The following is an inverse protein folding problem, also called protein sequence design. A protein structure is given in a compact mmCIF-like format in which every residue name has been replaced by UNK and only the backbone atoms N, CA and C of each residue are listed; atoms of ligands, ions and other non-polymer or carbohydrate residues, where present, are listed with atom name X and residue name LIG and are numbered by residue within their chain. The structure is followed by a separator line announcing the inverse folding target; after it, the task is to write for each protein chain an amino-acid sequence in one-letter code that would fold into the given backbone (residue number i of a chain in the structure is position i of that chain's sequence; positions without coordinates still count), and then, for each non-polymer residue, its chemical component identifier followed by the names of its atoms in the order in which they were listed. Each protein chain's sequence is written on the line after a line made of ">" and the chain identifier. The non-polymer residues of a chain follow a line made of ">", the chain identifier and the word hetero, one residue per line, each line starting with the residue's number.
data_IF_593168534879
#
_entry.id   IF_593168534879
#
_cell.length_a   1.000
_cell.length_b   1.000
_cell.length_c   1.000
_cell.angle_alpha   90.00
_cell.angle_beta   90.00
_cell.angle_gamma   90.00
#
_symmetry.space_group_name_H-M   'P 1'
#
loop_
_entity.id
_entity.type
_entity.pdbx_description
1 polymer ?
#
# COMPACT_ATOMS: atom_id res chain seq x y z
N UNK A 1 -16.02 -11.83 -14.41
CA UNK A 1 -15.55 -10.63 -15.46
C UNK A 1 -14.38 -11.35 -16.04
N UNK A 2 -14.48 -11.57 -17.89
CA UNK A 2 -13.46 -12.33 -18.50
C UNK A 2 -12.81 -11.66 -19.10
N UNK A 3 -11.31 -11.28 -19.51
CA UNK A 3 -10.54 -10.98 -20.52
C UNK A 3 -10.81 -10.69 -21.97
N UNK A 4 -11.38 -9.58 -22.49
CA UNK A 4 -11.78 -9.80 -24.08
C UNK A 4 -10.35 -10.47 -24.97
N UNK A 5 -10.37 -10.72 -26.18
CA UNK A 5 -9.23 -10.80 -27.27
C UNK A 5 -7.98 -9.63 -27.13
N UNK A 6 -6.84 -10.09 -27.57
CA UNK A 6 -5.90 -9.61 -27.19
C UNK A 6 -5.90 -8.08 -27.96
N UNK A 7 -5.57 -6.97 -27.56
CA UNK A 7 -5.46 -5.87 -28.25
C UNK A 7 -4.51 -5.43 -28.36
N UNK A 8 -3.21 -5.93 -28.78
CA UNK A 8 -1.55 -5.57 -28.94
C UNK A 8 -1.03 -4.72 -28.29
N UNK A 9 -1.50 -4.12 -26.97
CA UNK A 9 -1.34 -2.88 -26.47
C UNK A 9 -0.91 -3.47 -25.10
N UNK A 10 0.70 -2.67 -24.67
CA UNK A 10 1.29 -2.78 -23.55
C UNK A 10 1.17 -1.93 -22.56
N UNK A 11 0.80 -1.90 -21.29
CA UNK A 11 0.38 -0.48 -20.45
C UNK A 11 1.24 -0.39 -19.26
N UNK A 12 1.88 0.14 -18.93
CA UNK A 12 2.86 0.62 -17.47
C UNK A 12 1.96 1.14 -16.55
N UNK A 13 1.78 0.29 -15.19
CA UNK A 13 1.41 1.27 -14.17
C UNK A 13 2.25 0.94 -12.87
N UNK A 14 2.31 2.56 -12.72
CA UNK A 14 2.77 2.73 -11.26
C UNK A 14 2.55 2.69 -10.10
N UNK A 15 2.31 1.88 -9.33
CA UNK A 15 1.81 1.72 -8.14
C UNK A 15 0.70 0.26 -8.07
N UNK A 16 0.61 -0.34 -6.89
CA UNK A 16 -0.31 -1.40 -6.91
C UNK A 16 -1.14 -1.14 -5.53
N UNK A 17 -1.38 0.04 -5.79
CA UNK A 17 -2.43 0.18 -4.96
C UNK A 17 -3.91 0.24 -5.40
N UNK A 18 -5.06 0.45 -4.65
CA UNK A 18 -6.65 0.32 -5.21
C UNK A 18 -6.80 0.87 -6.62
N UNK A 19 -6.15 1.74 -7.19
CA UNK A 19 -6.36 2.52 -8.26
C UNK A 19 -5.69 2.47 -9.41
N UNK A 20 -4.23 1.51 -9.05
CA UNK A 20 -3.25 0.70 -10.09
C UNK A 20 -4.01 -0.31 -10.61
N UNK A 21 -4.51 -1.39 -9.49
CA UNK A 21 -5.19 -2.32 -9.54
C UNK A 21 -6.93 -2.56 -10.52
N UNK A 22 -7.32 -1.23 -10.27
CA UNK A 22 -8.69 -1.48 -11.04
C UNK A 22 -8.44 -0.33 -12.43
N UNK A 23 -6.77 0.16 -12.21
CA UNK A 23 -7.12 0.64 -14.08
C UNK A 23 -6.31 -1.06 -15.17
N UNK A 24 -5.48 -1.25 -13.84
CA UNK A 24 -4.83 -2.72 -14.93
C UNK A 24 -5.85 -3.63 -15.25
N UNK A 25 -6.97 -3.86 -13.82
CA UNK A 25 -7.80 -4.89 -14.23
C UNK A 25 -8.87 -4.49 -15.22
N UNK A 26 -9.11 -2.97 -15.55
CA UNK A 26 -10.05 -2.86 -16.56
C UNK A 26 -9.28 -3.07 -17.75
N UNK A 27 -7.68 -2.57 -18.19
CA UNK A 27 -7.54 -2.43 -18.83
C UNK A 27 -7.28 -4.38 -19.56
N UNK A 28 -7.43 -5.24 -18.59
CA UNK A 28 -7.21 -6.15 -18.82
C UNK A 28 -8.30 -6.80 -19.77
N UNK A 29 -9.46 -6.46 -18.76
CA UNK A 29 -10.61 -6.56 -19.51
C UNK A 29 -10.93 -5.93 -21.05
N UNK A 30 -10.03 -5.59 -21.31
CA UNK A 30 -10.02 -4.76 -22.38
C UNK A 30 -9.18 -5.42 -24.09
N UNK A 31 -8.62 -6.48 -23.47
CA UNK A 31 -7.38 -7.50 -23.84
C UNK A 31 -6.03 -6.67 -23.80
N UNK A 32 -5.53 -5.85 -23.05
CA UNK A 32 -4.36 -5.22 -23.33
C UNK A 32 -3.66 -5.72 -22.16
N UNK A 33 -2.15 -6.15 -22.17
CA UNK A 33 -1.40 -6.86 -21.32
C UNK A 33 -1.07 -5.52 -20.34
N UNK A 34 -0.90 -5.55 -18.90
CA UNK A 34 -0.64 -4.73 -18.29
C UNK A 34 0.86 -4.83 -17.10
N UNK A 35 2.18 -4.02 -17.39
CA UNK A 35 2.94 -4.67 -15.94
C UNK A 35 2.36 -3.35 -14.67
N UNK A 36 2.50 -3.75 -13.66
CA UNK A 36 2.16 -2.86 -12.61
C UNK A 36 3.98 -2.93 -11.50
N UNK A 37 4.32 -2.05 -11.99
CA UNK A 37 5.40 -1.77 -11.04
C UNK A 37 5.17 -0.97 -9.84
N UNK A 38 5.25 -1.67 -8.76
CA UNK A 38 5.59 -1.05 -7.20
C UNK A 38 6.47 -1.19 -5.97
N UNK A 39 6.78 -0.19 -5.92
CA UNK A 39 7.79 -0.27 -5.10
C UNK A 39 7.89 -1.05 -3.46
N UNK A 40 7.02 -1.22 -2.99
CA UNK A 40 6.69 -2.14 -1.77
C UNK A 40 6.73 -3.59 -2.63
N UNK A 41 7.20 -4.29 -0.93
CA UNK A 41 7.43 -6.07 -1.11
C UNK A 41 6.13 -6.54 -1.76
N UNK A 42 4.85 -6.41 -1.40
CA UNK A 42 3.54 -6.75 -1.86
C UNK A 42 2.64 -5.57 -2.16
N UNK A 43 1.70 -5.67 -2.89
CA UNK A 43 0.87 -5.03 -4.03
C UNK A 43 -0.08 -5.01 -2.60
N UNK A 44 -1.52 -4.04 -3.36
CA UNK A 44 -2.72 -4.00 -2.38
C UNK A 44 -2.49 -1.78 -1.54
N UNK A 45 -1.24 -1.89 -1.56
CA UNK A 45 -0.93 -0.25 -1.31
C UNK A 45 -1.99 0.02 -0.01
N UNK A 46 -2.54 0.80 0.05
CA UNK A 46 -3.69 1.23 1.39
C UNK A 46 -3.87 -0.15 2.26
N UNK A 47 -4.65 -1.12 1.07
CA UNK A 47 -5.29 -1.89 1.83
C UNK A 47 -4.61 -2.59 2.58
N UNK A 48 -3.11 -3.27 2.35
CA UNK A 48 -2.15 -4.12 2.54
C UNK A 48 -1.41 -3.11 3.90
N UNK A 49 -0.95 -1.89 3.45
CA UNK A 49 -0.10 -1.26 4.27
C UNK A 49 -0.66 0.05 5.68
N UNK A 50 -1.86 0.54 5.13
CA UNK A 50 -2.66 1.82 5.73
C UNK A 50 -3.46 1.74 6.78
N UNK A 51 -4.61 -0.12 6.56
CA UNK A 51 -5.99 -0.02 7.11
C UNK A 51 -5.86 -0.62 8.52
N UNK A 52 -6.03 -0.02 9.46
CA UNK A 52 -5.91 -1.14 10.81
C UNK A 52 -6.17 -2.41 10.44
N UNK A 53 -5.35 -3.39 11.07
CA UNK A 53 -5.28 -4.76 10.97
C UNK A 53 -6.59 -5.28 11.21
N UNK A 54 -7.41 -4.82 12.63
CA UNK A 54 -8.75 -5.33 12.99
C UNK A 54 -9.46 -5.16 12.02
N UNK A 55 -9.92 -4.45 11.23
CA UNK A 55 -10.70 -3.66 10.33
C UNK A 55 -10.57 -4.37 8.45
N UNK A 56 -9.09 -4.79 8.47
CA UNK A 56 -8.92 -5.81 7.38
C UNK A 56 -8.43 -6.96 7.57
N UNK A 57 -8.74 -8.27 8.40
CA UNK A 57 -8.72 -9.35 9.47
C UNK A 57 -8.49 -10.71 7.74
N UNK A 58 -7.84 -11.51 8.22
CA UNK A 58 -7.52 -12.89 6.76
C UNK A 58 -6.73 -12.24 5.83
N UNK A 59 -5.50 -11.32 5.55
CA UNK A 59 -4.80 -11.26 4.49
C UNK A 59 -5.59 -10.83 3.40
N UNK A 60 -7.06 -9.90 3.81
CA UNK A 60 -7.79 -9.27 2.79
C UNK A 60 -7.30 -8.74 1.75
N UNK A 61 -6.25 -8.11 1.65
CA UNK A 61 -5.64 -7.55 0.60
C UNK A 61 -5.05 -8.10 -0.83
N UNK A 62 -4.23 -9.38 0.04
CA UNK A 62 -3.34 -9.92 -0.71
C UNK A 62 -4.69 -11.23 -1.57
N UNK A 63 -5.91 -11.39 -0.70
CA UNK A 63 -6.96 -12.11 -1.64
C UNK A 63 -7.72 -11.76 -2.59
N UNK A 64 -7.51 -10.40 -2.40
CA UNK A 64 -8.66 -9.71 -3.43
C UNK A 64 -7.51 -9.49 -4.23
N UNK A 65 -6.30 -9.04 -4.49
CA UNK A 65 -4.93 -8.87 -5.52
C UNK A 65 -5.05 -10.37 -6.23
N UNK A 66 -5.11 -11.25 -5.28
CA UNK A 66 -4.98 -12.60 -6.02
C UNK A 66 -6.32 -13.13 -7.01
N UNK A 67 -7.24 -12.39 -6.39
CA UNK A 67 -8.17 -12.54 -7.11
C UNK A 67 -8.94 -11.35 -8.67
N UNK A 68 -8.18 -10.56 -8.72
CA UNK A 68 -8.10 -9.38 -9.40
C UNK A 68 -7.14 -10.49 -11.26
N UNK A 69 -5.92 -10.91 -10.23
CA UNK A 69 -5.07 -11.41 -11.16
C UNK A 69 -5.33 -12.63 -11.74
N UNK A 70 -6.25 -13.40 -11.42
CA UNK A 70 -7.37 -14.34 -12.29
C UNK A 70 -7.43 -13.80 -13.80
N UNK A 71 -7.48 -12.47 -13.93
CA UNK A 71 -8.73 -11.81 -15.41
C UNK A 71 -7.42 -12.45 -16.10
N UNK A 72 -6.00 -12.47 -16.18
CA UNK A 72 -4.53 -12.84 -16.19
C UNK A 72 -4.61 -11.21 -17.30
N UNK A 73 -3.33 -11.12 -18.32
CA UNK A 73 -2.52 -10.54 -18.75
C UNK A 73 -2.29 -9.26 -17.99
N UNK A 74 -2.00 -9.72 -16.91
CA UNK A 74 -1.27 -8.43 -15.84
C UNK A 74 -0.24 -9.37 -15.15
N UNK A 75 0.65 -8.64 -15.05
CA UNK A 75 1.90 -9.06 -14.12
C UNK A 75 2.42 -7.91 -13.07
N UNK A 76 2.97 -8.59 -11.68
CA UNK A 76 3.25 -7.34 -10.97
C UNK A 76 4.86 -7.39 -10.38
N UNK A 77 5.64 -6.52 -10.73
CA UNK A 77 6.69 -5.74 -10.35
C UNK A 77 6.99 -5.64 -9.30
N UNK A 78 7.40 -5.91 -8.44
CA UNK A 78 7.59 -5.71 -7.06
C UNK A 78 8.86 -4.73 -6.76
N UNK A 79 9.28 -4.24 -5.33
CA UNK A 79 10.15 -3.52 -5.31
C UNK A 79 10.74 -2.57 -6.53
N UNK A 80 10.39 -2.10 -7.44
CA UNK A 80 10.34 -1.26 -8.31
C UNK A 80 9.36 -0.13 -8.21
N UNK A 81 10.98 1.28 -7.96
CA UNK A 81 10.60 2.43 -7.28
C UNK A 81 10.88 3.69 -8.53
N UNK A 82 9.59 4.35 -9.00
CA UNK A 82 9.56 4.90 -10.05
C UNK A 82 11.34 6.69 -9.60
N UNK A 83 11.70 6.80 -10.02
CA UNK A 83 12.67 8.00 -10.09
C UNK A 83 13.92 7.15 -9.25
N UNK A 84 13.45 6.09 -8.90
CA UNK A 84 15.30 5.49 -8.49
C UNK A 84 15.82 3.98 -9.25
N UNK A 85 15.29 3.60 -9.23
CA UNK A 85 15.49 2.17 -10.18
C UNK A 85 14.56 1.96 -11.59
N UNK A 86 13.21 2.89 -11.93
CA UNK A 86 12.52 2.85 -12.77
C UNK A 86 12.68 4.39 -13.22
N UNK A 87 13.24 4.82 -14.23
CA UNK A 87 12.89 6.12 -14.46
C UNK A 87 11.60 5.86 -15.82
N UNK A 88 11.13 7.17 -15.58
CA UNK A 88 9.66 7.49 -16.41
C UNK A 88 10.10 7.52 -18.05
N UNK A 89 11.26 8.04 -18.41
CA UNK A 89 11.55 7.91 -19.33
C UNK A 89 12.04 6.37 -20.32
N UNK A 90 11.81 5.43 -19.47
CA UNK A 90 12.61 4.03 -19.64
C UNK A 90 11.09 3.36 -20.23
N UNK A 91 9.82 3.47 -19.36
CA UNK A 91 8.53 3.42 -19.46
C UNK A 91 7.83 4.00 -20.96
N UNK A 92 8.07 4.92 -20.77
CA UNK A 92 7.47 5.56 -22.01
C UNK A 92 7.80 5.40 -22.98
N UNK A 93 8.75 4.81 -23.23
CA UNK A 93 9.75 4.00 -24.57
C UNK A 93 9.19 2.93 -24.53
N UNK A 94 8.91 1.59 -23.70
CA UNK A 94 8.71 0.52 -23.72
C UNK A 94 7.33 0.25 -23.59
N UNK A 95 6.72 1.09 -23.22
CA UNK A 95 5.30 0.79 -23.29
C UNK A 95 4.38 1.50 -23.96
N UNK A 96 3.05 1.10 -24.42
CA UNK A 96 2.36 2.32 -25.31
C UNK A 96 1.86 3.95 -24.48
N UNK A 97 1.35 2.99 -23.08
CA UNK A 97 0.95 4.36 -22.14
C UNK A 97 1.51 4.15 -20.73
N UNK A 98 1.72 4.82 -19.88
CA UNK A 98 2.29 5.10 -18.41
C UNK A 98 1.06 5.45 -17.41
N UNK A 99 0.65 4.73 -16.46
CA UNK A 99 -0.34 5.54 -15.59
C UNK A 99 0.30 5.21 -14.16
N UNK A 100 0.11 6.45 -13.56
CA UNK A 100 0.44 6.74 -12.59
C UNK A 100 -0.62 6.93 -11.49
N UNK A 101 0.32 5.77 -10.71
CA UNK A 101 -1.11 5.50 -9.50
C UNK A 101 -0.08 5.08 -7.75
N UNK A 102 0.73 6.46 -7.94
CA UNK A 102 1.96 6.06 -6.84
C UNK A 102 1.21 6.61 -5.37
N UNK A 103 0.12 6.75 -5.55
CA UNK A 103 -0.89 7.13 -4.08
C UNK A 103 -0.44 8.28 -3.43
N UNK A 104 -0.67 8.72 -2.36
CA UNK A 104 -0.26 9.76 -1.52
C UNK A 104 0.69 9.23 -0.18
N UNK A 105 1.67 9.32 -0.40
CA UNK A 105 3.11 8.33 0.63
C UNK A 105 3.78 9.46 1.55
N UNK A 106 3.49 10.58 1.05
CA UNK A 106 3.62 11.95 2.20
C UNK A 106 2.63 12.45 3.56
N UNK A 107 3.67 12.01 4.85
CA UNK A 107 2.91 12.66 5.91
C UNK A 107 2.87 13.58 6.70
N UNK A 108 1.72 14.63 7.06
CA UNK A 108 2.08 15.42 7.94
C UNK A 108 3.43 15.36 9.26
N UNK A 109 4.21 15.47 9.27
CA UNK A 109 4.68 15.48 10.66
C UNK A 109 4.70 16.61 11.55
N UNK A 110 4.62 16.24 13.18
CA UNK A 110 4.62 17.30 13.26
C UNK A 110 5.97 17.76 14.33
N UNK A 111 6.33 18.86 13.78
CA UNK A 111 7.55 19.25 13.83
C UNK A 111 7.97 19.26 15.79
N UNK A 112 9.01 18.82 15.95
CA UNK A 112 9.52 18.75 16.84
C UNK A 112 11.25 18.67 17.30
N UNK A 113 11.50 19.60 17.99
CA UNK A 113 13.18 19.92 18.22
C UNK A 113 13.77 18.97 19.06
N UNK A 114 14.56 18.29 18.13
CA UNK A 114 15.84 17.18 18.61
C UNK A 114 15.73 15.68 18.42
N UNK A 115 15.92 14.68 18.60
CA UNK A 115 15.66 13.40 18.65
C UNK A 115 14.93 13.24 19.52
N UNK A 116 13.62 12.41 19.47
CA UNK A 116 12.54 11.98 20.75
C UNK A 116 12.55 10.44 20.37
N UNK A 117 13.26 9.91 21.21
CA UNK A 117 12.49 8.36 21.75
C UNK A 117 11.05 8.10 22.01
N UNK A 118 10.48 6.96 20.89
CA UNK A 118 9.07 6.99 21.16
C UNK A 118 8.25 7.82 20.45
N UNK A 119 8.61 8.73 19.66
CA UNK A 119 7.78 9.53 18.51
C UNK A 119 7.80 8.72 17.31
N UNK A 120 7.02 8.32 17.30
CA UNK A 120 6.36 7.41 16.01
C UNK A 120 5.31 8.07 14.97
N UNK A 121 5.59 8.04 13.67
CA UNK A 121 4.82 8.43 12.48
C UNK A 121 3.22 7.19 12.62
N UNK A 122 1.95 7.47 13.01
CA UNK A 122 0.76 6.65 12.99
C UNK A 122 1.10 5.95 11.85
N UNK A 123 1.03 6.14 10.69
CA UNK A 123 1.10 5.53 8.86
C UNK A 123 2.29 4.80 9.24
N UNK A 124 3.23 4.65 9.50
CA UNK A 124 4.79 3.84 9.20
C UNK A 124 4.32 2.67 10.56
N UNK A 125 3.98 3.17 11.45
CA UNK A 125 3.47 2.21 13.02
C UNK A 125 2.34 1.03 12.68
N UNK A 126 1.36 1.78 11.91
CA UNK A 126 0.25 0.97 11.03
C UNK A 126 1.02 0.01 10.11
N UNK A 127 1.38 0.71 9.48
CA UNK A 127 2.58 -0.38 8.09
C UNK A 127 3.24 -1.32 8.41
N UNK A 128 4.07 -1.14 9.54
CA UNK A 128 4.95 -2.18 10.41
C UNK A 128 4.28 -3.07 11.21
N UNK A 129 2.99 -2.25 12.09
CA UNK A 129 2.04 -3.90 12.50
C UNK A 129 1.51 -4.45 11.24
N UNK A 130 0.87 -4.65 10.33
CA UNK A 130 0.63 -4.90 9.21
C UNK A 130 1.51 -5.53 8.36
N UNK A 131 2.50 -5.75 8.45
CA UNK A 131 3.73 -6.54 7.95
C UNK A 131 4.53 -7.42 8.96
N UNK A 132 4.09 -6.94 10.58
CA UNK A 132 4.69 -8.38 11.22
C UNK A 132 4.06 -9.17 11.35
N UNK A 133 5.00 -10.33 11.64
CA UNK A 133 4.25 -11.83 11.58
C UNK A 133 3.58 -12.18 13.34
N UNK A 134 3.90 -11.80 14.08
CA UNK A 134 3.10 -11.49 15.51
C UNK A 134 3.66 -9.95 15.87
N UNK A 135 2.36 -9.60 15.81
CA UNK A 135 1.63 -8.23 16.35
C UNK A 135 1.92 -7.85 17.67
N UNK A 136 2.51 -9.03 18.67
CA UNK A 136 3.32 -8.46 19.91
C UNK A 136 4.59 -8.40 19.94
N UNK A 137 5.57 -8.42 18.89
CA UNK A 137 6.63 -7.85 18.68
C UNK A 137 7.17 -6.67 18.16
N UNK A 138 5.60 -5.73 17.77
CA UNK A 138 5.47 -4.56 17.51
C UNK A 138 5.64 -3.46 19.17
N UNK A 139 6.77 -2.64 18.97
CA UNK A 139 6.40 -2.49 20.18
C UNK A 139 5.51 -1.09 20.07
N UNK A 140 5.17 -1.16 21.70
CA UNK A 140 4.20 0.15 22.21
C UNK A 140 4.47 0.40 23.53
N UNK A 141 4.09 1.84 23.90
CA UNK A 141 4.47 2.66 25.29
C UNK A 141 3.09 1.69 26.37
N UNK A 142 3.87 1.87 27.56
CA UNK A 142 2.36 1.64 29.01
C UNK A 142 1.42 3.04 28.42
N UNK A 143 2.07 4.06 28.43
CA UNK A 143 0.78 5.13 28.06
C UNK A 143 1.74 6.28 26.76
N UNK A 144 0.56 6.19 25.82
CA UNK A 144 0.38 6.30 24.58
C UNK A 144 -0.17 7.29 24.00
N UNK A 145 0.03 8.83 23.82
CA UNK A 145 -0.31 9.97 22.71
C UNK A 145 -0.17 10.21 21.80
N UNK A 146 -1.57 9.82 21.25
CA UNK A 146 -2.32 10.03 20.03
C UNK A 146 -2.45 11.57 19.56
N UNK A 147 -1.58 11.93 18.73
CA UNK A 147 -1.71 13.49 18.08
C UNK A 147 -2.67 13.34 17.03
N UNK A 148 -3.75 13.89 17.23
CA UNK A 148 -4.59 13.96 15.86
C UNK A 148 -6.30 13.18 16.28
N UNK A 149 -7.17 13.71 15.21
CA UNK A 149 -8.54 13.27 15.59
C UNK A 149 -9.11 12.73 14.31
N UNK A 150 -8.20 12.41 12.97
CA UNK A 150 -9.17 11.60 11.80
C UNK A 150 -8.29 10.18 12.15
N UNK A 151 -9.20 9.48 11.28
CA UNK A 151 -9.18 7.49 11.32
C UNK A 151 -8.08 7.13 11.58
N UNK A 152 -6.83 7.45 10.99
CA UNK A 152 -5.20 6.57 11.34
C UNK A 152 -5.12 7.46 12.86
N UNK A 153 -5.75 8.29 13.01
CA UNK A 153 -5.48 8.82 14.77
C UNK A 153 -6.28 7.91 15.17
N UNK A 154 -7.24 7.46 14.80
CA UNK A 154 -8.26 6.66 15.94
C UNK A 154 -7.67 5.12 16.06
N UNK A 155 -7.45 4.68 14.27
CA UNK A 155 -6.71 3.34 14.33
C UNK A 155 -5.35 2.86 15.10
N UNK A 156 -4.90 3.95 14.98
CA UNK A 156 -3.45 4.34 16.31
C UNK A 156 -3.67 3.97 17.65
N UNK A 157 -4.57 4.63 18.08
CA UNK A 157 -5.03 4.76 19.37
C UNK A 157 -5.47 3.08 19.73
N UNK A 158 -6.66 2.64 18.94
CA UNK A 158 -7.08 1.42 18.88
C UNK A 158 -6.36 0.42 19.10
N UNK A 159 -5.69 0.36 18.49
CA UNK A 159 -4.49 -0.89 17.70
C UNK A 159 -3.34 -0.83 19.07
N UNK A 160 -3.04 0.55 19.63
CA UNK A 160 -2.17 0.67 20.99
C UNK A 160 -2.92 0.38 22.43
N UNK A 161 -4.42 0.04 22.20
CA UNK A 161 -4.72 -0.57 23.24
C UNK A 161 -4.57 -1.98 23.29
N UNK A 162 -5.15 -2.22 21.81
CA UNK A 162 -5.39 -4.11 21.64
C UNK A 162 -3.63 -4.68 21.66
N UNK A 163 -2.60 -4.01 21.51
CA UNK A 163 -1.21 -4.23 22.28
C UNK A 163 -0.94 -4.23 23.40
N UNK A 164 -1.69 -3.73 24.55
CA UNK A 164 -1.55 -3.48 26.02
C UNK A 164 -0.90 -2.09 26.19
N UNK A 165 -1.08 -1.13 25.99
CA UNK A 165 -1.25 -0.44 26.02
C UNK A 165 -2.13 0.24 27.69
N UNK A 166 -1.43 0.74 28.89
CA UNK A 166 -2.18 0.97 29.79
C UNK A 166 -3.03 2.03 29.62
N UNK A 167 -2.49 3.52 29.35
CA UNK A 167 -3.40 4.56 29.14
C UNK A 167 -2.93 4.72 27.40
N UNK A 168 -4.20 5.49 26.85
CA UNK A 168 -4.06 5.75 25.46
C UNK A 168 -4.88 7.44 25.65
N UNK A 169 -4.37 8.37 25.04
CA UNK A 169 -4.82 9.71 25.32
C UNK A 169 -5.00 10.27 23.68
#
# INVERSE_FOLDING_TARGET
>A
FSRAPEAGRKVAVVGAGPAGLACAHRLAMKGHDVVIFDSKPKGGGLNEYGIAAYKAPGDFAQTELDWLLKIGGITIENGRALGTDLPLADLQGQYDAVFLAIGLAGVNKVAVDGAHEGLANAVDWISDMRQSADKTDVPVGRNVVVIGGGMTAVDAAVQSKLLGAEQVT
#
